data_IF_364417955816
#
_entry.id   IF_364417955816
#
_cell.length_a   1.000
_cell.length_b   1.000
_cell.length_c   1.000
_cell.angle_alpha   90.00
_cell.angle_beta   90.00
_cell.angle_gamma   90.00
#
_symmetry.space_group_name_H-M   'P 1'
#
loop_
_entity.id
_entity.type
_entity.pdbx_description
1 polymer ?
#
# COMPACT_ATOMS: atom_id res chain seq x y z
N UNK A 1 16.59 -12.99 -33.51
CA UNK A 1 16.90 -10.88 -33.06
C UNK A 1 16.73 -11.47 -31.69
N UNK A 2 17.01 -12.37 -30.29
CA UNK A 2 16.56 -12.72 -29.04
C UNK A 2 16.83 -11.39 -28.43
N UNK A 3 15.24 -10.97 -27.90
CA UNK A 3 14.81 -9.90 -26.65
C UNK A 3 15.93 -10.78 -25.79
N UNK A 4 17.11 -9.97 -24.75
CA UNK A 4 17.50 -10.09 -23.23
C UNK A 4 16.41 -10.14 -22.25
N UNK A 5 15.69 -11.14 -22.03
CA UNK A 5 15.18 -10.64 -20.61
C UNK A 5 16.31 -10.39 -19.40
N UNK A 6 15.87 -9.29 -18.99
CA UNK A 6 17.13 -8.79 -18.31
C UNK A 6 16.74 -10.26 -16.47
N UNK A 7 17.68 -10.77 -16.54
CA UNK A 7 17.73 -11.51 -15.41
C UNK A 7 17.65 -10.77 -13.75
N UNK A 8 16.34 -11.23 -13.31
CA UNK A 8 16.13 -10.84 -11.62
C UNK A 8 17.16 -11.50 -10.87
N UNK A 9 18.34 -10.83 -10.65
CA UNK A 9 19.39 -11.28 -9.49
C UNK A 9 18.57 -11.45 -8.18
N UNK A 10 18.21 -12.52 -8.09
CA UNK A 10 17.54 -12.67 -6.57
C UNK A 10 19.37 -13.61 -6.02
N UNK A 11 19.54 -12.65 -5.38
CA UNK A 11 20.79 -12.64 -4.34
C UNK A 11 20.69 -14.05 -3.86
N UNK A 12 20.61 -14.86 -3.91
CA UNK A 12 21.33 -16.01 -2.26
C UNK A 12 21.63 -16.00 -1.68
N UNK A 13 21.59 -15.23 -1.10
CA UNK A 13 22.92 -15.71 0.38
C UNK A 13 22.99 -17.11 0.75
N UNK A 14 24.71 -17.00 0.23
CA UNK A 14 24.97 -18.68 0.45
C UNK A 14 24.77 -18.98 2.24
N UNK A 15 24.11 -17.94 3.19
CA UNK A 15 23.81 -18.44 4.16
C UNK A 15 22.84 -19.00 4.78
N UNK A 16 21.75 -19.35 4.04
CA UNK A 16 20.65 -19.14 4.15
C UNK A 16 20.76 -20.75 4.66
N UNK A 17 20.38 -21.70 5.76
CA UNK A 17 19.87 -23.07 6.67
C UNK A 17 19.16 -23.41 5.06
N UNK A 18 19.19 -24.78 4.56
CA UNK A 18 18.63 -25.68 3.93
C UNK A 18 16.83 -25.61 5.07
N UNK A 19 15.99 -25.38 4.56
CA UNK A 19 14.90 -25.69 4.95
C UNK A 19 14.46 -27.11 5.91
N UNK A 20 14.72 -27.17 6.81
CA UNK A 20 14.30 -28.52 7.53
C UNK A 20 13.00 -28.86 7.12
N UNK A 21 12.55 -29.80 7.29
CA UNK A 21 10.90 -30.48 7.37
C UNK A 21 10.22 -30.02 8.73
N UNK A 22 11.38 -29.64 9.88
CA UNK A 22 11.06 -29.29 10.85
C UNK A 22 10.66 -27.57 10.84
N UNK A 23 10.69 -27.02 9.86
CA UNK A 23 10.37 -25.67 9.34
C UNK A 23 9.16 -25.38 8.92
N UNK A 24 8.35 -26.58 8.48
CA UNK A 24 7.34 -26.67 8.20
C UNK A 24 6.19 -25.70 9.02
N UNK A 25 6.06 -24.47 9.33
CA UNK A 25 5.06 -23.58 10.14
C UNK A 25 3.85 -23.75 9.44
N UNK A 26 2.81 -23.63 9.79
CA UNK A 26 1.50 -24.03 9.92
C UNK A 26 1.21 -23.03 8.46
N UNK A 27 0.47 -23.45 7.81
CA UNK A 27 0.02 -23.03 6.27
C UNK A 27 -0.36 -21.61 6.37
N UNK A 28 0.74 -21.02 5.69
CA UNK A 28 0.52 -19.31 6.01
C UNK A 28 -0.29 -19.09 4.34
N UNK A 29 -1.74 -18.73 5.16
CA UNK A 29 -2.28 -17.93 4.74
C UNK A 29 -2.19 -16.57 3.23
N UNK A 30 -1.22 -15.82 4.04
CA UNK A 30 -0.87 -14.31 3.49
C UNK A 30 0.11 -14.54 3.59
N UNK A 31 0.64 -12.74 2.78
CA UNK A 31 1.69 -12.72 2.03
C UNK A 31 1.58 -11.05 2.19
N UNK A 32 3.01 -10.74 2.82
CA UNK A 32 2.30 -8.72 3.07
C UNK A 32 3.29 -8.50 2.08
N UNK A 33 3.01 -7.56 1.45
CA UNK A 33 4.32 -6.89 -0.12
C UNK A 33 4.65 -5.53 1.29
N UNK A 34 5.72 -5.40 1.05
CA UNK A 34 5.84 -3.84 1.99
C UNK A 34 7.00 -3.35 1.52
N UNK A 35 6.56 -2.05 0.57
CA UNK A 35 7.57 -1.75 -0.14
C UNK A 35 8.13 -0.36 0.67
N UNK A 36 9.61 -0.10 0.40
CA UNK A 36 10.01 0.78 1.23
C UNK A 36 11.52 2.13 0.48
N UNK A 37 11.32 2.99 0.60
CA UNK A 37 12.60 3.38 0.35
C UNK A 37 13.17 4.74 1.41
N UNK A 38 14.17 4.62 1.75
CA UNK A 38 14.30 5.74 2.97
C UNK A 38 13.73 5.64 3.81
N UNK A 39 13.16 4.45 4.29
CA UNK A 39 12.14 4.35 5.34
C UNK A 39 12.64 4.28 7.17
N UNK A 40 13.94 3.91 7.15
CA UNK A 40 14.18 3.20 8.56
C UNK A 40 13.70 3.65 9.85
N UNK A 41 13.51 5.08 9.96
CA UNK A 41 12.93 5.45 11.07
C UNK A 41 11.71 4.99 11.55
N UNK A 42 11.12 5.17 10.29
CA UNK A 42 9.04 3.99 10.51
C UNK A 42 9.13 2.93 10.59
N UNK A 43 9.36 2.35 9.68
CA UNK A 43 9.44 0.78 9.46
C UNK A 43 9.23 -0.13 11.01
N UNK A 44 10.12 0.18 12.19
CA UNK A 44 9.83 -0.50 13.40
C UNK A 44 8.56 -0.62 13.49
N UNK A 45 7.81 0.58 14.05
CA UNK A 45 6.29 0.11 13.88
C UNK A 45 5.52 -0.52 13.59
N UNK A 46 5.81 0.00 11.70
CA UNK A 46 4.61 -0.98 10.69
C UNK A 46 5.04 -2.18 10.96
N UNK A 47 6.74 -2.92 11.05
CA UNK A 47 6.94 -4.45 11.65
C UNK A 47 6.45 -5.07 12.67
N UNK A 48 6.41 -4.19 13.68
CA UNK A 48 5.83 -4.74 15.13
C UNK A 48 4.21 -4.80 15.29
N UNK A 49 3.25 -3.99 14.18
CA UNK A 49 2.21 -4.25 14.33
C UNK A 49 2.13 -5.75 13.28
N UNK A 50 2.87 -5.96 12.21
CA UNK A 50 2.62 -7.02 11.97
C UNK A 50 2.88 -8.49 12.51
N UNK A 51 4.34 -8.27 13.50
CA UNK A 51 4.49 -9.62 14.09
C UNK A 51 3.39 -9.53 15.26
N UNK A 52 2.61 -9.07 15.78
CA UNK A 52 1.38 -9.19 16.59
C UNK A 52 0.13 -10.23 15.91
N UNK A 53 0.24 -10.22 14.49
CA UNK A 53 -1.36 -10.39 13.64
C UNK A 53 -1.42 -11.46 14.52
N UNK A 54 -2.76 -11.89 14.06
CA UNK A 54 -3.36 -13.25 14.73
C UNK A 54 -3.50 -14.07 13.67
N UNK A 55 -3.21 -14.23 12.54
CA UNK A 55 -2.87 -14.94 11.24
C UNK A 55 -1.76 -15.21 10.85
N UNK A 56 -1.40 -16.37 10.94
CA UNK A 56 0.12 -16.73 9.81
C UNK A 56 0.30 -15.99 8.64
N UNK A 57 1.49 -15.29 8.72
CA UNK A 57 1.91 -14.20 7.50
C UNK A 57 3.22 -14.50 7.03
N UNK A 58 3.62 -13.84 5.81
CA UNK A 58 5.66 -14.01 5.88
C UNK A 58 5.23 -12.34 5.13
N UNK A 59 6.44 -12.01 4.86
CA UNK A 59 6.44 -10.71 4.75
C UNK A 59 7.40 -10.58 3.51
N UNK A 60 7.19 -9.82 2.50
CA UNK A 60 8.03 -9.64 1.34
C UNK A 60 8.79 -8.18 1.91
N UNK A 61 9.65 -7.69 2.03
CA UNK A 61 10.59 -6.55 2.41
C UNK A 61 11.04 -6.72 1.00
N UNK A 62 10.55 -4.53 0.49
CA UNK A 62 10.92 -4.91 -1.14
C UNK A 62 11.68 -3.50 -0.38
N UNK A 63 13.26 -3.46 -1.00
CA UNK A 63 14.13 -2.75 -0.90
C UNK A 63 14.13 -1.88 -2.24
N UNK A 64 13.32 -0.64 -2.48
CA UNK A 64 13.45 -0.25 -3.63
C UNK A 64 14.58 1.21 -3.89
N UNK A 65 15.52 0.54 -3.56
CA UNK A 65 17.10 1.37 -3.76
C UNK A 65 16.93 2.17 -2.73
N UNK A 66 17.19 2.34 -1.80
CA UNK A 66 17.22 2.94 -0.22
C UNK A 66 18.94 3.04 0.27
N UNK A 67 18.81 4.28 0.62
CA UNK A 67 20.47 4.64 0.55
C UNK A 67 20.65 4.91 2.69
N UNK A 68 19.64 4.94 2.78
CA UNK A 68 19.81 5.15 4.21
C UNK A 68 19.99 3.76 5.32
N UNK A 69 20.51 2.87 4.69
CA UNK A 69 20.25 1.70 5.89
C UNK A 69 19.03 0.96 5.91
N UNK A 70 17.77 1.11 5.39
CA UNK A 70 16.32 0.51 5.59
C UNK A 70 16.47 -0.52 5.37
N UNK A 71 16.96 -1.09 4.37
CA UNK A 71 16.88 -2.77 4.02
C UNK A 71 17.86 -3.83 5.09
N UNK A 72 18.94 -3.38 5.74
CA UNK A 72 19.38 -3.82 6.30
C UNK A 72 18.97 -3.50 8.18
N UNK A 73 18.43 -2.58 8.44
CA UNK A 73 17.20 -2.66 9.75
C UNK A 73 16.01 -3.24 9.68
N UNK A 74 15.46 -3.52 8.51
CA UNK A 74 13.92 -3.98 8.34
C UNK A 74 14.53 -5.76 8.39
N UNK A 75 15.70 -5.93 8.11
CA UNK A 75 16.45 -7.58 7.90
C UNK A 75 16.32 -7.60 9.56
N UNK A 76 17.00 -6.75 10.66
CA UNK A 76 17.32 -7.01 11.64
C UNK A 76 15.90 -6.97 12.53
N UNK A 77 15.21 -6.37 11.96
CA UNK A 77 13.81 -5.92 12.97
C UNK A 77 12.87 -6.93 12.66
N UNK A 78 12.97 -7.83 11.71
CA UNK A 78 12.24 -8.98 10.97
C UNK A 78 12.65 -10.06 12.09
N UNK A 79 14.09 -10.27 11.78
CA UNK A 79 14.97 -11.47 13.12
C UNK A 79 14.24 -11.33 14.55
N UNK A 80 14.55 -10.11 14.90
CA UNK A 80 14.22 -9.71 16.53
C UNK A 80 13.12 -9.80 16.78
N UNK A 81 11.90 -9.76 15.64
CA UNK A 81 10.33 -10.10 16.16
C UNK A 81 9.85 -11.31 15.49
N UNK A 82 10.96 -12.40 15.05
CA UNK A 82 10.40 -13.35 14.47
C UNK A 82 9.65 -13.58 12.94
N UNK A 83 9.67 -12.97 12.90
CA UNK A 83 9.24 -12.44 11.37
C UNK A 83 9.04 -13.42 10.07
N UNK A 84 8.56 -14.01 9.69
CA UNK A 84 9.01 -14.99 8.51
C UNK A 84 9.75 -13.72 7.36
N UNK A 85 10.48 -13.39 6.75
CA UNK A 85 10.47 -12.53 5.47
C UNK A 85 11.28 -12.81 4.72
N UNK A 86 11.17 -12.23 3.54
CA UNK A 86 12.40 -12.49 1.94
C UNK A 86 12.55 -10.88 1.93
N UNK A 87 13.64 -10.63 1.90
CA UNK A 87 14.29 -9.22 1.35
C UNK A 87 14.81 -9.37 -0.21
N UNK A 88 13.87 -8.61 -0.69
CA UNK A 88 14.38 -8.68 -2.03
C UNK A 88 15.19 -6.77 -2.51
N UNK A 89 15.81 -6.45 -3.28
CA UNK A 89 15.80 -4.79 -3.83
C UNK A 89 15.57 -4.95 -5.00
N UNK A 90 14.74 -4.30 -5.69
CA UNK A 90 13.95 -3.40 -6.86
C UNK A 90 14.46 -2.17 -6.79
N UNK A 91 15.80 -2.38 -8.09
CA UNK A 91 16.28 -1.27 -8.49
C UNK A 91 15.74 0.07 -9.54
N UNK A 92 14.80 -0.54 -10.25
CA UNK A 92 13.68 0.55 -10.81
C UNK A 92 13.17 1.53 -10.09
N UNK A 93 13.38 2.60 -9.62
CA UNK A 93 12.82 3.44 -8.48
C UNK A 93 10.72 3.54 -8.89
N UNK A 94 10.22 3.85 -8.07
CA UNK A 94 9.07 3.30 -8.07
C UNK A 94 8.30 2.50 -7.16
N UNK A 95 7.27 2.92 -6.29
CA UNK A 95 6.05 2.23 -5.61
C UNK A 95 5.76 0.68 -6.60
N UNK A 96 5.14 1.25 -7.44
CA UNK A 96 4.36 -0.01 -8.87
C UNK A 96 5.65 -1.25 -9.13
N UNK A 97 7.15 -0.32 -9.47
CA UNK A 97 7.93 -1.30 -9.77
C UNK A 97 8.16 -2.38 -8.32
N UNK A 98 8.29 -1.82 -7.61
CA UNK A 98 8.71 -2.40 -6.43
C UNK A 98 7.59 -3.68 -5.45
N UNK A 99 6.02 -3.25 -5.81
CA UNK A 99 5.09 -4.00 -5.58
C UNK A 99 5.18 -5.38 -6.79
N UNK A 100 5.36 -4.71 -8.50
CA UNK A 100 5.63 -5.94 -8.86
C UNK A 100 6.09 -6.81 -8.98
N UNK A 101 7.55 -6.28 -8.32
CA UNK A 101 8.55 -7.63 -8.12
C UNK A 101 8.50 -8.20 -6.89
N UNK A 102 7.93 -7.89 -5.84
CA UNK A 102 7.50 -9.00 -5.01
C UNK A 102 6.19 -9.85 -5.21
N UNK A 103 5.15 -9.40 -5.79
CA UNK A 103 3.86 -10.39 -6.53
C UNK A 103 4.26 -11.29 -7.01
N UNK A 104 5.56 -11.58 -7.86
CA UNK A 104 6.61 -12.68 -8.51
C UNK A 104 6.68 -13.46 -7.29
N UNK A 105 7.13 -13.19 -6.09
CA UNK A 105 7.06 -14.16 -4.68
C UNK A 105 6.37 -14.44 -4.41
N UNK A 106 5.20 -14.36 -4.81
CA UNK A 106 3.80 -14.58 -3.89
C UNK A 106 3.39 -15.93 -4.25
N UNK A 107 3.32 -16.78 -3.16
CA UNK A 107 2.82 -17.97 -3.32
C UNK A 107 1.39 -18.78 -2.46
N UNK A 108 1.17 -17.56 -1.59
CA UNK A 108 -0.34 -18.01 -1.04
C UNK A 108 -1.38 -17.56 -1.61
N UNK A 109 -2.79 -17.61 -1.33
CA UNK A 109 -3.75 -17.43 -1.55
C UNK A 109 -4.47 -16.04 -1.28
N UNK A 110 -3.74 -15.54 -0.33
CA UNK A 110 -3.97 -14.13 -0.21
C UNK A 110 -2.70 -13.20 -0.28
N UNK A 111 -3.07 -11.75 -0.27
CA UNK A 111 -1.98 -10.65 -0.44
C UNK A 111 -2.16 -9.46 -0.22
N UNK A 112 -1.53 -8.87 1.24
CA UNK A 112 -1.63 -7.62 0.97
C UNK A 112 -0.81 -6.81 0.79
N UNK A 113 -1.21 -5.60 0.28
CA UNK A 113 -0.05 -4.30 0.35
C UNK A 113 0.21 -3.59 1.68
N UNK A 114 1.28 -3.41 2.13
CA UNK A 114 1.31 -2.35 3.52
C UNK A 114 2.20 -1.75 3.02
N UNK A 115 1.99 -0.01 3.90
CA UNK A 115 3.10 1.09 3.58
C UNK A 115 3.71 0.96 4.80
N UNK A 116 5.08 1.00 4.45
CA UNK A 116 6.42 1.09 5.72
C UNK A 116 6.30 1.96 6.62
N UNK A 117 4.88 2.59 6.17
CA UNK A 117 4.80 3.78 7.81
C UNK A 117 3.37 4.00 8.51
N UNK A 118 2.80 2.33 8.08
CA UNK A 118 1.26 2.13 8.58
C UNK A 118 1.20 1.47 9.90
N UNK A 119 0.35 1.52 10.61
CA UNK A 119 0.24 0.51 12.02
C UNK A 119 -1.19 0.08 11.81
N UNK A 120 -1.21 -1.39 11.83
CA UNK A 120 -2.11 -2.65 11.65
C UNK A 120 -2.76 -3.18 12.90
N UNK A 121 -3.86 -3.32 13.10
CA UNK A 121 -4.59 -4.04 14.76
C UNK A 121 -4.04 -5.35 14.55
N UNK A 122 -3.85 -5.72 15.68
CA UNK A 122 -3.84 -7.19 15.46
C UNK A 122 -4.65 -8.13 14.59
N UNK A 123 -5.58 -7.70 14.75
CA UNK A 123 -6.98 -8.56 13.98
C UNK A 123 -7.04 -8.16 12.94
N UNK A 124 -6.04 -7.56 12.04
CA UNK A 124 -5.98 -6.75 10.87
C UNK A 124 -6.37 -7.87 9.97
N UNK A 125 -5.99 -9.15 9.63
CA UNK A 125 -5.47 -10.08 8.61
C UNK A 125 -6.95 -10.87 9.21
N UNK A 126 -7.44 -11.33 9.96
CA UNK A 126 -8.31 -11.90 10.28
C UNK A 126 -9.74 -11.41 9.96
N UNK A 127 -9.93 -10.24 10.48
CA UNK A 127 -10.55 -8.77 9.49
C UNK A 127 -11.02 -8.73 8.40
N UNK A 128 -9.66 -8.59 7.50
CA UNK A 128 -9.74 -8.96 6.14
C UNK A 128 -10.37 -11.09 5.54
N UNK A 129 -9.83 -11.79 6.14
CA UNK A 129 -10.36 -12.86 6.09
C UNK A 129 -11.72 -13.64 6.22
N UNK A 130 -12.49 -12.37 6.64
CA UNK A 130 -13.99 -12.47 7.07
C UNK A 130 -14.45 -12.24 5.48
N UNK A 131 -13.58 -11.01 4.94
CA UNK A 131 -14.29 -10.19 4.17
C UNK A 131 -14.19 -11.35 2.80
N UNK A 132 -13.13 -12.17 2.87
CA UNK A 132 -12.85 -13.28 1.52
C UNK A 132 -13.98 -14.49 1.68
N UNK A 133 -14.83 -14.58 2.55
CA UNK A 133 -15.60 -15.90 2.74
C UNK A 133 -16.60 -15.98 1.85
N UNK A 134 -17.14 -14.84 0.95
CA UNK A 134 -17.88 -15.17 -0.23
C UNK A 134 -16.73 -15.46 -1.21
N UNK A 135 -17.48 -16.38 -2.12
CA UNK A 135 -16.67 -16.84 -2.92
C UNK A 135 -16.00 -16.08 -4.21
N UNK A 136 -17.04 -15.08 -4.28
CA UNK A 136 -17.03 -13.58 -4.94
C UNK A 136 -15.69 -12.71 -4.88
N UNK A 137 -15.81 -12.27 -3.75
CA UNK A 137 -14.68 -11.58 -3.15
C UNK A 137 -13.38 -11.59 -3.96
N UNK A 138 -12.66 -10.38 -4.51
CA UNK A 138 -11.82 -10.32 -5.03
C UNK A 138 -10.44 -9.75 -4.42
N UNK A 139 -11.08 -8.66 -3.68
CA UNK A 139 -10.10 -7.62 -3.16
C UNK A 139 -10.79 -6.74 -1.52
N UNK A 140 -10.38 -6.77 -0.83
CA UNK A 140 -10.61 -5.30 0.17
C UNK A 140 -10.21 -4.51 0.52
N UNK A 141 -10.76 -3.50 0.47
CA UNK A 141 -10.15 -2.19 1.66
C UNK A 141 -9.89 -2.01 2.56
N UNK A 142 -8.88 -1.55 3.81
CA UNK A 142 -9.00 -1.06 4.33
C UNK A 142 -9.37 0.57 4.93
N UNK A 143 -10.23 0.80 6.19
CA UNK A 143 -10.51 2.46 5.81
C UNK A 143 -9.23 2.87 6.96
N UNK A 144 -9.06 4.06 6.84
CA UNK A 144 -7.96 5.03 8.01
C UNK A 144 -8.37 5.47 8.67
N UNK A 145 -8.17 5.16 9.89
CA UNK A 145 -8.14 5.79 11.42
C UNK A 145 -7.12 6.61 11.83
N UNK A 146 -7.12 7.29 12.67
CA UNK A 146 -5.90 8.02 13.40
C UNK A 146 -5.60 7.40 14.59
N UNK A 147 -4.06 6.97 14.85
CA UNK A 147 -4.19 6.85 16.35
C UNK A 147 -4.45 7.29 17.49
N UNK A 148 -5.33 6.58 17.92
CA UNK A 148 -6.53 6.97 19.38
C UNK A 148 -7.12 7.55 18.93
N UNK A 149 -7.76 7.42 17.79
CA UNK A 149 -9.43 7.44 17.54
C UNK A 149 -10.23 7.16 18.29
N UNK A 150 -11.20 8.03 18.95
CA UNK A 150 -12.38 7.73 20.02
C UNK A 150 -13.63 6.25 19.35
N UNK A 151 -14.13 5.95 19.78
CA UNK A 151 -14.51 4.59 19.15
C UNK A 151 -15.71 5.40 18.55
N UNK A 152 -16.61 6.71 18.64
CA UNK A 152 -17.56 7.21 17.59
C UNK A 152 -17.19 7.41 16.16
N UNK A 153 -15.77 8.28 16.51
CA UNK A 153 -15.39 8.34 15.12
C UNK A 153 -14.88 7.46 14.09
N UNK A 154 -14.52 6.52 15.09
CA UNK A 154 -14.25 4.48 14.35
C UNK A 154 -15.76 4.15 13.47
N UNK A 155 -17.06 4.30 14.06
CA UNK A 155 -18.01 4.18 13.90
C UNK A 155 -18.38 5.03 13.09
N UNK A 156 -18.16 6.00 13.16
CA UNK A 156 -18.81 7.21 11.76
C UNK A 156 -18.47 7.06 10.58
N UNK A 157 -16.80 6.61 10.39
CA UNK A 157 -16.13 6.37 9.58
C UNK A 157 -16.34 5.25 9.02
N UNK A 158 -16.54 4.07 9.81
CA UNK A 158 -16.63 2.69 8.94
C UNK A 158 -18.22 2.61 8.53
N UNK A 159 -19.46 3.82 8.71
CA UNK A 159 -20.51 3.72 8.14
C UNK A 159 -20.48 4.25 7.06
N UNK A 160 -19.46 5.15 7.00
CA UNK A 160 -19.63 6.19 5.74
C UNK A 160 -18.45 5.34 4.82
N UNK A 161 -18.05 4.32 5.31
CA UNK A 161 -17.29 3.65 4.27
C UNK A 161 -18.29 2.49 4.06
N UNK A 162 -19.27 1.58 4.76
CA UNK A 162 -20.02 1.07 3.89
C UNK A 162 -21.35 1.41 3.09
N UNK A 163 -21.89 2.77 3.51
CA UNK A 163 -22.21 3.45 3.01
C UNK A 163 -21.96 3.33 1.18
N UNK A 164 -20.81 4.32 1.37
CA UNK A 164 -20.13 4.70 -0.29
C UNK A 164 -19.95 3.28 -0.92
N UNK A 165 -19.33 2.06 -0.32
CA UNK A 165 -19.38 0.88 -0.72
C UNK A 165 -20.96 0.33 -1.33
N UNK A 166 -22.09 0.73 -0.92
CA UNK A 166 -23.17 -0.34 -1.06
C UNK A 166 -23.60 0.90 -2.14
N UNK A 167 -23.55 2.22 -2.00
CA UNK A 167 -23.93 3.35 -3.09
C UNK A 167 -22.93 2.55 -4.51
N UNK A 168 -21.72 2.67 -4.21
CA UNK A 168 -20.87 3.02 -5.75
C UNK A 168 -19.90 1.37 -5.47
N UNK A 169 -20.43 0.29 -5.55
CA UNK A 169 -19.56 -1.34 -5.09
C UNK A 169 -18.66 -0.93 -5.94
N UNK A 170 -18.30 -0.63 -7.11
CA UNK A 170 -17.00 -0.91 -8.49
C UNK A 170 -16.03 0.28 -8.19
N UNK A 171 -16.28 0.72 -6.86
CA UNK A 171 -15.17 1.68 -6.57
C UNK A 171 -14.62 1.71 -5.50
N UNK A 172 -13.07 2.15 -5.64
CA UNK A 172 -12.03 2.12 -4.68
C UNK A 172 -12.58 3.35 -3.82
N UNK A 173 -12.46 3.09 -2.42
CA UNK A 173 -12.38 3.93 -1.37
C UNK A 173 -11.90 4.46 -0.17
N UNK A 174 -10.80 3.94 -0.40
CA UNK A 174 -9.77 3.77 0.40
C UNK A 174 -8.13 3.37 -0.21
N UNK A 175 -7.66 3.90 0.15
CA UNK A 175 -6.13 4.29 -0.21
C UNK A 175 -4.99 2.60 -0.03
N UNK A 176 -4.00 3.00 -0.82
CA UNK A 176 -3.49 1.54 -1.21
C UNK A 176 -2.63 1.37 0.07
N UNK A 177 -2.66 1.85 1.28
CA UNK A 177 -1.40 1.40 2.79
C UNK A 177 -2.61 -0.08 3.23
N UNK A 178 -4.01 -0.42 2.88
CA UNK A 178 -4.48 -0.92 3.38
C UNK A 178 -5.35 -2.20 2.45
N UNK A 179 -4.87 -2.48 1.22
CA UNK A 179 -5.65 -2.90 0.36
C UNK A 179 -4.88 -4.49 0.20
N UNK A 180 -6.01 -5.77 0.50
CA UNK A 180 -6.06 -6.76 0.24
C UNK A 180 -6.39 -7.54 -0.89
N UNK A 181 -5.84 -8.98 -1.60
CA UNK A 181 -6.35 -9.41 -2.56
C UNK A 181 -6.57 -11.12 -2.45
N UNK A 182 -7.12 -11.53 -3.02
CA UNK A 182 -6.67 -12.93 -3.77
C UNK A 182 -5.86 -12.68 -4.68
N UNK A 183 -5.08 -13.17 -4.45
CA UNK A 183 -3.77 -13.78 -5.61
C UNK A 183 -4.22 -13.91 -7.21
N UNK A 184 -4.76 -14.82 -6.92
CA UNK A 184 -5.16 -15.21 -8.42
C UNK A 184 -6.22 -14.33 -9.03
N UNK A 185 -6.50 -13.33 -8.35
CA UNK A 185 -7.71 -12.33 -9.08
C UNK A 185 -6.78 -11.07 -9.14
N UNK A 186 -5.53 -10.98 -8.30
CA UNK A 186 -4.70 -9.80 -8.75
C UNK A 186 -3.99 -10.16 -10.23
N UNK A 187 -3.25 -11.30 -9.84
CA UNK A 187 -2.87 -11.71 -11.37
C UNK A 187 -3.26 -11.89 -12.68
N UNK A 188 -4.81 -12.69 -12.39
CA UNK A 188 -5.71 -12.50 -13.84
C UNK A 188 -5.69 -11.27 -14.39
N UNK A 189 -5.65 -10.02 -13.34
CA UNK A 189 -5.57 -8.80 -14.18
C UNK A 189 -4.53 -7.94 -14.57
N UNK A 190 -3.02 -8.95 -14.40
CA UNK A 190 -1.78 -8.46 -15.02
C UNK A 190 -0.89 -8.39 -13.96
N UNK A 191 -1.61 -8.10 -12.31
CA UNK A 191 -0.91 -7.42 -11.56
C UNK A 191 -0.87 -5.87 -11.22
N UNK A 192 0.43 -5.76 -10.37
CA UNK A 192 0.99 -4.05 -10.88
C UNK A 192 1.97 -4.10 -12.08
N UNK A 193 1.53 -3.38 -13.07
CA UNK A 193 2.67 -2.93 -14.11
C UNK A 193 2.76 -1.25 -14.50
N UNK A 194 3.91 -1.23 -14.43
CA UNK A 194 4.69 0.00 -14.59
C UNK A 194 4.24 0.60 -15.46
N UNK A 195 4.41 -0.22 -16.97
CA UNK A 195 4.11 0.09 -18.41
C UNK A 195 2.24 0.47 -18.59
N UNK A 196 1.66 0.07 -18.15
CA UNK A 196 -0.01 0.31 -17.77
C UNK A 196 -0.29 1.43 -16.93
N UNK A 197 0.10 1.65 -16.11
CA UNK A 197 0.20 2.38 -14.61
C UNK A 197 1.36 2.68 -13.99
N UNK A 198 2.06 3.67 -14.39
CA UNK A 198 3.31 4.37 -13.26
C UNK A 198 3.10 5.87 -13.00
N UNK A 199 1.99 6.20 -12.52
CA UNK A 199 1.82 7.76 -12.21
C UNK A 199 1.29 6.97 -10.10
N UNK A 200 0.65 8.32 -9.28
CA UNK A 200 0.20 8.18 -8.32
C UNK A 200 -1.33 7.42 -8.90
N UNK A 201 -2.08 7.12 -7.72
CA UNK A 201 -3.25 6.60 -7.28
C UNK A 201 -3.30 5.15 -7.99
N UNK A 202 -2.14 4.95 -8.02
CA UNK A 202 -1.66 2.92 -8.54
C UNK A 202 -2.98 2.02 -7.46
N UNK A 203 -3.18 2.90 -6.31
CA UNK A 203 -4.30 2.14 -5.27
C UNK A 203 -6.40 1.45 -6.24
N UNK A 204 -6.06 2.99 -6.32
CA UNK A 204 -7.50 2.87 -7.12
C UNK A 204 -7.69 2.25 -8.85
N UNK A 205 -6.27 2.44 -9.52
CA UNK A 205 -6.23 1.86 -10.62
C UNK A 205 -6.33 0.18 -10.76
N UNK A 206 -5.70 -0.13 -9.56
CA UNK A 206 -5.45 -1.81 -9.37
C UNK A 206 -6.60 -1.96 -8.97
N UNK A 207 -7.40 -1.81 -8.07
CA UNK A 207 -8.87 -1.98 -7.77
C UNK A 207 -9.55 -1.92 -8.80
N UNK A 208 -9.59 -0.97 -9.44
CA UNK A 208 -10.51 -0.97 -11.18
C UNK A 208 -10.29 -2.03 -11.91
N UNK A 209 -8.70 -2.59 -12.21
CA UNK A 209 -8.92 -3.56 -12.37
C UNK A 209 -9.02 -4.65 -11.92
N UNK A 210 -9.20 -5.04 -10.89
CA UNK A 210 -9.11 -7.10 -9.78
C UNK A 210 -10.99 -6.28 -9.92
N UNK A 211 -11.50 -5.37 -9.48
CA UNK A 211 -12.97 -5.58 -9.49
C UNK A 211 -14.12 -6.06 -10.58
N UNK A 212 -13.35 -6.26 -11.62
CA UNK A 212 -13.34 -7.07 -12.92
C UNK A 212 -13.53 -8.86 -12.63
N UNK A 213 -13.29 -9.05 -11.65
CA UNK A 213 -12.92 -10.57 -11.64
C UNK A 213 -13.87 -10.83 -10.28
N UNK A 214 -14.72 -10.14 -9.86
CA UNK A 214 -15.38 -10.30 -8.42
C UNK A 214 -15.72 -8.93 -7.43
N UNK A 215 -16.22 -9.06 -6.37
CA UNK A 215 -15.99 -7.72 -5.76
C UNK A 215 -15.19 -7.04 -4.67
N UNK A 216 -15.46 -5.89 -4.54
CA UNK A 216 -14.62 -5.36 -3.77
C UNK A 216 -15.21 -5.19 -2.39
N UNK A 217 -14.86 -5.62 -1.33
CA UNK A 217 -15.09 -5.69 0.33
C UNK A 217 -14.65 -4.85 0.78
N UNK A 218 -15.92 -4.15 2.18
CA UNK A 218 -15.55 -3.41 3.07
C UNK A 218 -15.91 -4.00 4.21
N UNK A 219 -15.47 -3.66 5.21
CA UNK A 219 -16.12 -4.10 6.78
C UNK A 219 -15.54 -3.44 7.80
N UNK A 220 -16.89 -2.85 8.70
CA UNK A 220 -16.61 -2.01 9.86
C UNK A 220 -15.26 -2.49 10.97
N UNK A 221 -14.86 -3.58 11.09
CA UNK A 221 -13.42 -3.78 11.75
C UNK A 221 -12.19 -3.62 10.68
N UNK A 222 -12.38 -3.51 9.20
CA UNK A 222 -11.27 -3.50 8.58
C UNK A 222 -10.50 -2.35 8.77
N UNK A 223 -9.39 -1.95 9.26
CA UNK A 223 -9.43 -0.80 9.24
C UNK A 223 -7.52 -0.72 9.65
N UNK A 224 -6.56 0.33 9.36
CA UNK A 224 -5.22 0.73 9.74
C UNK A 224 -4.94 2.11 9.83
N UNK A 225 -4.03 2.40 10.53
CA UNK A 225 -3.41 4.02 11.01
C UNK A 225 -2.47 4.02 10.19
N UNK A 226 -2.26 5.10 9.08
CA UNK A 226 -1.01 5.59 8.48
C UNK A 226 -0.83 6.37 9.27
N UNK A 227 1.09 6.93 9.13
CA UNK A 227 1.44 7.91 9.70
C UNK A 227 1.09 9.05 9.71
N UNK A 228 1.14 10.29 10.44
CA UNK A 228 0.92 11.52 10.73
C UNK A 228 2.48 11.90 9.86
N UNK A 229 2.43 12.57 9.12
CA UNK A 229 4.04 13.06 8.57
C UNK A 229 3.39 13.54 7.89
N UNK A 230 4.01 15.10 7.90
CA UNK A 230 3.34 16.37 7.08
C UNK A 230 4.18 16.23 5.76
N UNK A 231 3.25 15.12 4.96
CA UNK A 231 3.60 15.36 3.62
C UNK A 231 2.69 16.04 2.78
N UNK A 232 3.41 16.82 2.27
CA UNK A 232 2.59 17.81 0.96
C UNK A 232 1.76 16.87 0.52
N UNK A 233 0.39 16.59 0.74
CA UNK A 233 -0.56 15.73 0.01
C UNK A 233 -1.38 16.77 -0.96
N UNK A 234 -1.04 17.95 -0.75
CA UNK A 234 -2.07 18.96 -2.04
C UNK A 234 -1.28 18.43 -3.00
N UNK A 235 -0.25 18.02 -3.30
CA UNK A 235 0.10 17.94 -4.78
C UNK A 235 -0.17 16.65 -5.33
N UNK A 236 -0.46 15.56 -4.37
CA UNK A 236 -0.99 13.90 -4.73
C UNK A 236 -2.00 13.74 -5.14
N UNK A 237 -3.12 14.65 -4.45
CA UNK A 237 -4.31 14.76 -4.44
C UNK A 237 -5.28 14.44 -5.84
N UNK A 238 -6.04 14.09 -6.22
CA UNK A 238 -7.50 14.81 -6.76
C UNK A 238 -7.66 15.82 -6.94
N UNK A 239 -7.55 16.42 -8.04
CA UNK A 239 -8.62 17.71 -8.65
C UNK A 239 -9.90 17.52 -8.51
N UNK A 240 -11.01 18.30 -7.83
CA UNK A 240 -12.22 18.10 -8.01
C UNK A 240 -13.15 17.84 -8.80
N UNK A 241 -12.53 18.10 -10.15
CA UNK A 241 -12.41 17.58 -11.48
C UNK A 241 -12.51 16.15 -12.01
N UNK A 242 -11.44 16.08 -11.28
CA UNK A 242 -10.92 14.47 -11.44
C UNK A 242 -11.74 13.40 -10.26
N UNK A 243 -11.67 13.40 -9.71
CA UNK A 243 -12.65 13.41 -8.23
C UNK A 243 -14.17 13.07 -8.66
N UNK A 244 -14.69 14.31 -8.96
CA UNK A 244 -16.69 14.00 -9.55
C UNK A 244 -16.21 13.51 -10.59
N UNK A 245 -15.35 13.59 -11.73
CA UNK A 245 -15.63 11.95 -13.10
C UNK A 245 -15.57 10.60 -12.63
N UNK A 246 -14.37 10.63 -11.32
CA UNK A 246 -13.94 9.18 -11.47
C UNK A 246 -15.68 8.87 -10.46
N UNK A 247 -15.90 9.48 -9.35
CA UNK A 247 -17.62 9.00 -9.15
C UNK A 247 -18.41 8.95 -10.14
N UNK A 248 -18.46 10.16 -11.03
CA UNK A 248 -19.65 10.40 -11.90
C UNK A 248 -19.40 9.13 -13.23
N UNK A 249 -18.73 7.91 -13.40
CA UNK A 249 -18.03 7.28 -14.51
C UNK A 249 -18.81 5.73 -14.27
N UNK A 250 -19.20 6.13 -15.39
CA UNK A 250 -19.78 4.40 -14.73
C UNK A 250 -18.91 3.53 -15.30
N UNK A 251 -19.00 2.55 -15.13
CA UNK A 251 -17.89 1.27 -14.62
C UNK A 251 -17.70 1.28 -16.15
N UNK A 252 -18.17 0.96 -17.43
CA UNK A 252 -17.59 0.97 -18.45
C UNK A 252 -16.83 2.07 -18.97
N UNK A 253 -16.90 3.04 -18.59
CA UNK A 253 -15.92 4.20 -19.07
C UNK A 253 -14.83 4.32 -18.37
N UNK A 254 -14.62 3.67 -17.21
CA UNK A 254 -13.41 3.66 -16.55
C UNK A 254 -12.10 3.53 -16.97
N UNK A 255 -12.04 2.48 -17.31
CA UNK A 255 -10.89 2.77 -18.87
C UNK A 255 -10.83 3.77 -18.91
N UNK A 256 -11.19 4.45 -19.70
CA UNK A 256 -11.39 5.75 -20.53
C UNK A 256 -10.84 7.04 -19.08
N UNK A 257 -11.23 6.75 -18.06
CA UNK A 257 -10.73 7.23 -17.13
C UNK A 257 -9.57 7.07 -16.54
N UNK A 258 -9.41 6.33 -16.45
CA UNK A 258 -7.75 5.62 -16.12
C UNK A 258 -6.84 6.28 -17.02
N UNK A 259 -6.52 5.81 -18.58
CA UNK A 259 -5.94 5.47 -19.27
C UNK A 259 -6.38 7.04 -20.67
N UNK A 260 -7.26 7.51 -20.54
CA UNK A 260 -7.45 8.36 -21.51
C UNK A 260 -7.44 9.88 -21.08
N UNK A 261 -7.94 10.14 -19.34
CA UNK A 261 -8.40 11.14 -18.87
C UNK A 261 -7.46 11.52 -18.02
N UNK A 262 -6.79 10.68 -17.18
CA UNK A 262 -6.44 10.88 -15.39
C UNK A 262 -5.22 10.76 -15.91
N UNK A 263 -4.70 9.55 -16.98
CA UNK A 263 -3.16 9.28 -16.66
C UNK A 263 -2.40 10.76 -17.81
N UNK A 264 -2.78 10.92 -18.78
CA UNK A 264 -1.84 12.06 -19.39
C UNK A 264 -1.95 13.26 -18.19
N UNK A 265 -2.69 14.04 -17.23
CA UNK A 265 -3.06 14.83 -16.72
C UNK A 265 -1.78 14.42 -15.26
N UNK A 266 -1.99 13.16 -15.16
CA UNK A 266 -0.31 13.25 -13.92
C UNK A 266 0.35 13.05 -14.74
N UNK A 267 0.75 12.66 -15.80
CA UNK A 267 2.14 13.09 -16.33
C UNK A 267 2.50 13.81 -17.03
N UNK A 268 0.98 15.34 -17.06
CA UNK A 268 1.72 16.88 -17.35
C UNK A 268 2.45 17.98 -15.74
N UNK A 269 1.28 16.72 -14.88
CA UNK A 269 1.54 17.32 -13.22
C UNK A 269 2.93 16.50 -12.97
N UNK A 270 3.39 15.35 -13.61
CA UNK A 270 4.55 14.82 -13.43
C UNK A 270 4.83 14.02 -11.82
N UNK A 271 3.56 13.61 -11.77
CA UNK A 271 2.97 12.64 -10.62
C UNK A 271 3.32 11.24 -11.11
N UNK A 272 3.96 11.41 -11.73
CA UNK A 272 4.56 9.72 -11.50
C UNK A 272 5.33 8.67 -10.28
N UNK A 273 4.79 7.50 -10.16
CA UNK A 273 5.73 7.32 -9.14
C UNK A 273 7.24 6.66 -9.10
N UNK A 274 7.82 7.11 -10.08
CA UNK A 274 9.61 7.48 -9.71
C UNK A 274 9.88 8.72 -9.06
N UNK A 275 9.01 9.91 -9.47
CA UNK A 275 9.12 11.09 -8.99
C UNK A 275 9.09 11.65 -7.77
N UNK A 276 7.62 10.61 -7.54
CA UNK A 276 7.50 10.79 -5.97
C UNK A 276 8.52 10.56 -5.04
N UNK A 277 9.78 9.58 -5.22
CA UNK A 277 11.14 9.62 -4.66
C UNK A 277 12.02 10.82 -4.72
N UNK A 278 11.78 11.91 -5.49
CA UNK A 278 12.63 12.87 -5.24
C UNK A 278 12.51 14.13 -4.64
N UNK A 279 10.99 13.83 -3.81
CA UNK A 279 10.43 14.80 -2.99
C UNK A 279 11.47 15.05 -1.59
N UNK A 280 11.51 16.03 -1.01
CA UNK A 280 12.42 16.31 -0.39
C UNK A 280 12.00 15.78 1.36
N UNK A 281 10.37 15.35 1.33
CA UNK A 281 10.51 15.14 2.60
C UNK A 281 10.24 13.56 3.13
N UNK A 282 11.35 12.86 1.43
CA UNK A 282 11.59 11.59 1.46
C UNK A 282 12.99 11.55 1.66
N UNK A 283 13.57 12.57 1.79
CA UNK A 283 15.20 12.64 2.06
C UNK A 283 15.04 13.62 3.58
N UNK A 284 15.11 13.76 4.18
CA UNK A 284 14.63 14.08 5.68
C UNK A 284 15.41 13.55 6.43
N UNK A 285 16.56 12.97 6.79
CA UNK A 285 16.73 12.24 8.08
C UNK A 285 16.48 12.91 9.38
N UNK A 286 16.53 12.02 10.82
CA UNK A 286 15.93 12.73 11.68
C UNK A 286 16.19 13.82 12.32
N UNK A 287 17.42 14.44 11.56
CA UNK A 287 17.75 15.49 12.44
C UNK A 287 17.88 16.71 11.76
N UNK A 288 15.90 17.21 11.07
CA UNK A 288 16.04 17.96 10.36
C UNK A 288 15.46 19.05 11.32
N UNK A 289 16.28 19.59 12.06
CA UNK A 289 15.98 20.96 12.59
C UNK A 289 17.01 22.19 11.45
N UNK A 290 16.12 22.37 10.28
CA UNK A 290 16.65 23.99 10.02
C UNK A 290 16.51 24.83 10.57
N UNK A 291 17.14 25.51 11.55
CA UNK A 291 17.17 26.50 11.77
C UNK A 291 16.84 27.73 10.71
N UNK A 292 15.84 28.43 10.73
CA UNK A 292 15.64 29.24 9.57
C UNK A 292 14.51 30.22 9.73
N UNK A 293 14.24 31.47 10.44
CA UNK A 293 14.18 32.49 10.22
C UNK A 293 12.08 32.73 11.43
N UNK A 294 12.43 33.23 12.16
CA UNK A 294 11.29 33.84 12.94
C UNK A 294 10.68 35.22 12.15
N UNK A 295 9.65 34.80 11.61
CA UNK A 295 8.68 36.24 11.46
C UNK A 295 7.58 36.00 11.70
N UNK A 296 6.63 36.42 12.62
CA UNK A 296 5.33 37.20 13.26
C UNK A 296 3.95 36.55 12.54
N UNK A 297 3.11 36.44 13.18
CA UNK A 297 1.58 37.06 13.55
C UNK A 297 0.78 35.98 13.04
N UNK A 298 -0.36 35.40 14.33
CA UNK A 298 -1.47 35.66 14.38
C UNK A 298 -2.47 34.55 14.07
N UNK A 299 -2.64 33.85 15.09
CA UNK A 299 -4.00 33.22 15.06
C UNK A 299 -5.43 33.44 13.98
N UNK A 300 -5.70 32.42 13.25
CA UNK A 300 -7.21 31.84 12.87
C UNK A 300 -7.34 30.48 12.90
N UNK A 301 -7.83 29.87 13.85
CA UNK A 301 -8.62 28.76 13.64
C UNK A 301 -9.53 28.63 13.02
N UNK A 302 -9.67 27.99 11.37
CA UNK A 302 -10.62 27.79 10.76
C UNK A 302 -11.09 26.33 10.41
N UNK A 303 -11.93 25.36 10.70
CA UNK A 303 -11.85 24.25 11.25
C UNK A 303 -12.05 23.46 9.32
N UNK A 304 -11.39 22.12 9.77
CA UNK A 304 -11.07 21.65 8.69
C UNK A 304 -12.07 21.59 7.55
N UNK A 305 -12.18 21.11 6.29
CA UNK A 305 -13.28 19.89 5.43
C UNK A 305 -12.63 19.08 5.56
N UNK A 306 -14.07 18.21 5.63
CA UNK A 306 -13.32 16.95 5.53
C UNK A 306 -13.52 16.00 4.38
N UNK A 307 -12.21 15.07 4.66
CA UNK A 307 -12.25 13.96 3.14
C UNK A 307 -13.44 12.70 3.19
N UNK A 308 -13.98 13.24 2.41
CA UNK A 308 -14.76 12.55 2.04
C UNK A 308 -14.64 11.39 0.57
#
# INVERSE_FOLDING_TARGET
MLLDTGAIHAWHSPWLPEETEADRRPECAWTILLPFFNERHVLAGTLESLAVQDQPLRVILIDNASTDGSGEFAMAECRRLGLHFTLIREPRPGKVHALAAGLELVSTPFVATCDADTWYPADYLSQAGKLFEADNSAAAGAYFLRKGAPRRQQIAKAWRIMIAASLLPRQCHTGGAGQVFRTASLRSTGGFDAVRWNYVLEDHEIMHRVVQTGSLEYGSGFWCTPSHRDRDRDSIRWTLVERLLYHAAPPQWRDRFFYEFLGPRLRERRLTSERMRERQFQNAGPDGHTEGQNSGTSDDATPYPLCG
#
